data_IF_085715574496
#
_entry.id   IF_085715574496
#
_cell.length_a   1.000
_cell.length_b   1.000
_cell.length_c   1.000
_cell.angle_alpha   90.00
_cell.angle_beta   90.00
_cell.angle_gamma   90.00
#
_symmetry.space_group_name_H-M   'P 1'
#
loop_
_entity.id
_entity.type
_entity.pdbx_description
1 polymer ?
#
# COMPACT_ATOMS: atom_id res chain seq x y z
N UNK A 1 -2.46 -43.39 16.32
CA UNK A 1 -1.97 -41.77 16.58
C UNK A 1 -1.91 -41.28 14.98
N UNK A 2 -3.20 -40.71 15.02
CA UNK A 2 -3.22 -39.80 13.55
C UNK A 2 -3.23 -38.51 13.74
N UNK A 3 -1.97 -37.86 13.26
CA UNK A 3 -1.58 -36.42 13.05
C UNK A 3 -3.11 -35.77 12.17
N UNK A 4 -3.81 -35.14 12.84
CA UNK A 4 -4.36 -34.25 12.21
C UNK A 4 -3.97 -33.09 11.04
N UNK A 5 -3.29 -32.81 10.56
CA UNK A 5 -2.75 -32.26 9.53
C UNK A 5 -4.22 -31.33 9.22
N UNK A 6 -4.30 -30.32 10.05
CA UNK A 6 -4.60 -28.83 9.97
C UNK A 6 -3.85 -27.96 8.91
N UNK A 7 -4.71 -28.33 7.66
CA UNK A 7 -4.93 -28.00 6.83
C UNK A 7 -5.51 -25.72 6.68
N UNK A 8 -4.78 -25.17 7.45
CA UNK A 8 -4.93 -24.19 7.56
C UNK A 8 -4.92 -23.68 6.13
N UNK A 9 -6.55 -23.32 5.52
CA UNK A 9 -7.24 -22.37 4.50
C UNK A 9 -6.36 -21.42 4.84
N UNK A 10 -5.27 -20.88 4.12
CA UNK A 10 -4.54 -19.73 4.16
C UNK A 10 -5.42 -18.95 3.08
N UNK A 11 -6.23 -18.15 4.23
CA UNK A 11 -7.07 -16.96 3.14
C UNK A 11 -5.92 -15.72 3.33
N UNK A 12 -6.49 -14.73 2.24
CA UNK A 12 -5.56 -13.46 1.84
C UNK A 12 -6.64 -12.97 2.83
N UNK A 13 -5.82 -11.58 3.32
CA UNK A 13 -5.95 -10.74 4.04
C UNK A 13 -5.42 -9.24 3.66
N UNK A 14 -6.44 -8.34 3.03
CA UNK A 14 -5.79 -7.35 3.11
C UNK A 14 -6.39 -5.94 4.11
N UNK A 15 -5.32 -5.48 4.72
CA UNK A 15 -5.77 -4.45 5.79
C UNK A 15 -5.59 -2.97 5.56
N UNK A 16 -6.24 -2.02 4.92
CA UNK A 16 -5.81 -1.03 5.20
C UNK A 16 -5.56 -0.03 5.99
N UNK A 17 -4.03 0.40 5.96
CA UNK A 17 -3.04 1.08 6.84
C UNK A 17 -3.57 2.43 7.26
N UNK A 18 -3.62 2.78 5.77
CA UNK A 18 -4.28 4.55 5.50
C UNK A 18 -4.37 4.80 4.18
N UNK A 19 -5.79 5.37 3.83
CA UNK A 19 -6.30 5.34 3.10
C UNK A 19 -6.57 7.01 2.38
N UNK A 20 -5.75 7.79 2.94
CA UNK A 20 -5.72 9.51 2.34
C UNK A 20 -4.22 9.28 1.27
N UNK A 21 -4.10 10.49 0.99
CA UNK A 21 -3.26 11.37 -0.03
C UNK A 21 -1.86 11.85 0.92
N UNK A 22 -0.80 12.46 -0.06
CA UNK A 22 -0.10 12.80 1.01
C UNK A 22 0.34 14.00 1.98
N UNK A 23 -0.73 14.10 2.10
CA UNK A 23 -1.14 15.31 3.09
C UNK A 23 -2.27 14.81 4.37
N UNK A 24 -2.72 13.44 4.12
CA UNK A 24 -2.90 12.63 5.00
C UNK A 24 -4.87 13.73 4.97
N UNK A 25 -5.65 13.01 5.75
CA UNK A 25 -6.90 14.31 6.28
C UNK A 25 -7.37 13.52 7.32
N UNK A 26 -7.53 14.69 8.45
CA UNK A 26 -7.33 16.26 7.87
C UNK A 26 -6.35 16.50 7.69
N UNK A 27 -6.15 17.84 6.78
CA UNK A 27 -4.95 18.55 5.80
C UNK A 27 -5.00 19.55 7.12
N UNK A 28 -3.47 19.94 7.78
CA UNK A 28 -3.46 21.08 7.79
C UNK A 28 -3.79 22.30 8.54
N UNK A 29 -4.51 23.15 9.28
CA UNK A 29 -5.23 24.39 8.76
C UNK A 29 -6.06 24.23 8.05
N UNK A 30 -6.79 23.22 7.43
CA UNK A 30 -7.93 23.21 6.57
C UNK A 30 -9.14 23.46 7.25
N UNK A 31 -10.17 23.97 7.43
CA UNK A 31 -11.36 24.09 7.59
C UNK A 31 -12.42 23.31 6.94
N UNK A 32 -12.58 22.72 5.88
CA UNK A 32 -13.53 22.36 5.11
C UNK A 32 -14.69 20.69 5.91
N UNK A 33 -15.35 20.88 5.89
CA UNK A 33 -16.73 20.08 6.33
C UNK A 33 -15.58 18.38 6.79
N UNK A 34 -15.22 18.27 5.63
CA UNK A 34 -14.74 17.05 5.74
C UNK A 34 -13.45 16.74 6.89
N UNK A 35 -12.51 17.92 7.04
CA UNK A 35 -11.43 17.71 8.13
C UNK A 35 -11.94 18.40 9.42
N UNK A 36 -13.19 18.27 9.73
CA UNK A 36 -13.91 18.61 10.32
C UNK A 36 -14.70 17.62 11.07
N UNK A 37 -15.04 16.69 10.50
CA UNK A 37 -15.87 15.56 10.52
C UNK A 37 -15.45 14.55 11.81
N UNK A 38 -16.06 14.29 12.30
CA UNK A 38 -16.68 13.62 13.42
C UNK A 38 -16.61 11.95 13.47
N UNK A 39 -16.85 11.68 11.91
CA UNK A 39 -16.82 10.45 11.68
C UNK A 39 -15.35 9.80 11.20
N UNK A 40 -14.81 8.72 11.74
CA UNK A 40 -13.47 8.00 11.63
C UNK A 40 -13.20 7.72 10.66
N UNK A 41 -14.10 7.56 9.55
CA UNK A 41 -13.86 6.94 8.09
C UNK A 41 -13.65 8.01 7.01
N UNK A 42 -13.54 9.47 7.61
CA UNK A 42 -13.11 10.71 7.26
C UNK A 42 -11.80 11.32 7.84
N UNK A 43 -11.22 10.37 8.45
CA UNK A 43 -9.92 10.56 9.10
C UNK A 43 -8.79 9.75 8.35
N UNK A 44 -8.03 10.06 7.65
CA UNK A 44 -7.05 9.11 6.52
C UNK A 44 -5.63 9.48 7.05
N UNK A 45 -4.89 8.12 7.44
CA UNK A 45 -4.09 8.75 7.17
C UNK A 45 -3.01 8.01 5.75
N UNK A 46 -1.65 8.40 5.89
CA UNK A 46 -1.39 8.48 4.47
C UNK A 46 -1.40 6.82 3.79
N UNK A 47 -1.48 6.95 2.58
CA UNK A 47 -1.80 5.46 1.76
C UNK A 47 -0.67 4.61 2.45
N UNK A 48 -1.25 3.64 2.89
CA UNK A 48 -0.34 2.20 3.11
C UNK A 48 -1.72 1.07 3.24
N UNK A 49 -1.05 -0.31 2.81
CA UNK A 49 -1.40 -1.45 3.22
C UNK A 49 -0.94 -2.64 3.74
N UNK A 50 -1.01 -3.66 4.58
CA UNK A 50 -0.77 -4.77 4.89
C UNK A 50 -1.52 -6.24 4.35
N UNK A 51 -0.72 -6.56 3.27
CA UNK A 51 -1.41 -8.27 2.71
C UNK A 51 -0.49 -9.52 3.59
N UNK A 52 -1.65 -10.22 4.12
CA UNK A 52 -1.28 -10.95 5.05
C UNK A 52 -1.61 -12.36 4.07
N UNK A 53 -0.56 -13.07 3.87
CA UNK A 53 -0.87 -14.68 2.74
C UNK A 53 0.01 -15.65 2.89
N UNK A 54 -0.21 -16.85 2.81
CA UNK A 54 0.57 -18.25 3.02
C UNK A 54 1.27 -18.06 4.29
N UNK A 55 1.23 -17.06 5.56
CA UNK A 55 2.01 -17.21 6.70
C UNK A 55 2.96 -15.77 6.63
N UNK A 56 2.73 -15.22 5.46
CA UNK A 56 3.47 -14.20 4.95
C UNK A 56 3.07 -12.59 5.49
N UNK A 57 3.72 -11.72 5.88
CA UNK A 57 2.86 -10.15 6.40
C UNK A 57 3.72 -9.37 5.43
N UNK A 58 3.12 -8.84 4.23
CA UNK A 58 3.69 -7.55 3.45
C UNK A 58 3.05 -6.21 3.58
N UNK A 59 4.06 -4.89 3.80
CA UNK A 59 3.31 -3.74 3.81
C UNK A 59 3.77 -3.04 2.72
N UNK A 60 2.72 -2.56 1.87
CA UNK A 60 2.71 -1.72 0.86
C UNK A 60 2.77 -0.03 1.01
N UNK A 61 3.89 -0.11 1.27
CA UNK A 61 4.46 1.45 1.41
C UNK A 61 4.69 1.84 3.15
N UNK A 62 5.82 2.93 3.48
CA UNK A 62 6.20 3.33 4.81
C UNK A 62 6.01 4.65 4.85
N UNK A 63 5.08 5.28 4.82
CA UNK A 63 5.11 6.47 4.71
C UNK A 63 5.07 7.12 6.19
N UNK A 64 4.83 8.48 6.39
CA UNK A 64 5.22 9.15 7.85
C UNK A 64 4.72 8.53 9.10
N UNK A 65 3.35 7.60 8.38
CA UNK A 65 2.41 7.73 9.51
C UNK A 65 2.85 6.14 9.91
N UNK A 66 3.89 5.28 9.72
CA UNK A 66 3.96 3.72 9.55
C UNK A 66 3.88 3.31 10.58
N UNK A 67 4.60 3.90 11.74
CA UNK A 67 4.58 4.02 13.47
C UNK A 67 3.16 3.72 13.89
N UNK A 68 2.44 5.02 13.76
CA UNK A 68 0.95 4.80 13.89
C UNK A 68 0.42 3.61 13.48
N UNK A 69 0.20 3.38 12.28
CA UNK A 69 -0.04 2.44 11.75
C UNK A 69 0.06 0.53 12.21
N UNK A 70 1.31 0.49 12.82
CA UNK A 70 2.08 -0.53 13.14
C UNK A 70 1.31 -0.81 14.25
N UNK A 71 1.04 0.34 15.12
CA UNK A 71 0.91 0.20 16.41
C UNK A 71 -0.73 0.07 17.21
N UNK A 72 -1.35 0.59 15.62
CA UNK A 72 -3.02 0.63 15.84
C UNK A 72 -3.45 -1.08 15.59
N UNK A 73 -2.88 -1.68 14.43
CA UNK A 73 -2.71 -2.66 13.74
C UNK A 73 -2.36 -3.75 15.04
N UNK A 74 -1.30 -3.48 16.08
CA UNK A 74 -1.00 -4.36 16.81
C UNK A 74 -0.10 -5.47 16.12
N UNK A 75 1.35 -5.02 14.81
CA UNK A 75 1.53 -5.47 14.05
C UNK A 75 3.14 -5.80 14.84
N UNK A 76 3.48 -7.06 15.11
CA UNK A 76 4.61 -7.45 15.75
C UNK A 76 5.86 -7.91 14.92
N UNK A 77 5.14 -7.83 13.30
CA UNK A 77 6.47 -8.97 12.40
C UNK A 77 5.99 -8.30 11.51
N UNK A 78 6.83 -8.19 10.07
CA UNK A 78 6.58 -8.30 8.86
C UNK A 78 7.70 -8.58 8.27
N UNK A 79 7.19 -9.06 6.92
CA UNK A 79 8.45 -10.30 6.00
C UNK A 79 9.25 -9.33 5.13
N UNK A 80 7.98 -8.28 4.54
CA UNK A 80 8.94 -7.29 4.12
C UNK A 80 8.15 -5.87 3.53
N UNK A 81 9.14 -5.40 3.27
CA UNK A 81 8.18 -3.74 2.92
C UNK A 81 8.02 -3.46 1.13
N UNK A 82 7.21 -3.69 0.66
CA UNK A 82 7.03 -3.05 -1.24
C UNK A 82 6.54 -1.52 -1.50
N UNK A 83 7.76 -1.19 -2.04
CA UNK A 83 7.89 0.26 -2.17
C UNK A 83 6.98 0.79 -3.48
N UNK A 84 6.21 1.32 -3.31
CA UNK A 84 5.56 1.67 -5.15
C UNK A 84 6.10 2.49 -5.66
N UNK A 85 6.68 3.98 -4.63
CA UNK A 85 7.81 4.83 -5.27
C UNK A 85 8.25 5.74 -4.30
N UNK A 86 9.01 6.36 -5.09
CA UNK A 86 10.17 7.64 -4.04
C UNK A 86 9.97 8.54 -3.36
N UNK A 87 8.20 8.48 -3.10
CA UNK A 87 7.68 10.30 -2.62
C UNK A 87 7.58 9.59 -1.28
N UNK A 88 7.79 11.05 -0.40
CA UNK A 88 8.19 10.65 1.14
C UNK A 88 6.43 10.27 1.59
N UNK A 89 5.71 10.61 1.06
CA UNK A 89 4.23 10.30 1.94
C UNK A 89 4.01 8.28 2.30
N UNK A 90 5.37 7.57 0.63
CA UNK A 90 5.39 6.32 0.68
C UNK A 90 6.52 5.94 1.41
N UNK A 91 6.90 6.93 1.90
CA UNK A 91 8.93 6.23 2.33
C UNK A 91 9.31 6.74 3.90
N UNK A 92 8.57 7.72 4.07
CA UNK A 92 9.28 9.17 5.38
C UNK A 92 9.40 8.40 6.53
N UNK A 93 8.57 6.95 6.57
CA UNK A 93 8.31 6.22 8.11
C UNK A 93 9.27 5.04 7.78
N UNK A 94 10.61 5.07 7.13
CA UNK A 94 11.01 3.76 6.81
C UNK A 94 12.31 3.53 8.10
N UNK A 95 12.98 4.52 8.69
CA UNK A 95 13.09 4.49 9.71
C UNK A 95 13.06 3.93 11.25
N UNK A 96 11.11 4.21 11.04
CA UNK A 96 10.64 3.06 12.21
C UNK A 96 10.59 1.77 12.00
N UNK A 97 11.46 1.46 11.32
CA UNK A 97 11.76 -0.13 10.94
C UNK A 97 12.51 -0.84 11.94
N UNK A 98 13.19 0.04 12.62
CA UNK A 98 14.56 0.37 13.57
C UNK A 98 13.43 -0.70 14.62
N UNK A 99 12.33 -0.91 14.84
CA UNK A 99 11.24 -1.25 16.47
C UNK A 99 11.33 -2.90 16.17
N UNK A 100 11.09 -3.19 14.56
CA UNK A 100 11.32 -4.67 14.18
C UNK A 100 12.61 -5.11 14.48
N UNK A 101 13.73 -4.12 14.00
CA UNK A 101 15.03 -4.78 13.99
C UNK A 101 15.57 -5.61 15.56
N UNK A 102 14.86 -4.61 16.71
CA UNK A 102 15.98 -4.61 17.68
C UNK A 102 14.45 -5.44 18.73
N UNK A 103 13.46 -5.66 18.48
CA UNK A 103 12.02 -6.45 19.41
C UNK A 103 12.88 -7.72 20.41
N UNK A 104 13.64 -8.61 19.53
CA UNK A 104 14.16 -9.38 20.29
C UNK A 104 15.75 -9.55 20.87
N UNK A 105 16.15 -8.48 21.06
CA UNK A 105 17.38 -8.25 21.73
C UNK A 105 17.73 -9.19 22.48
N UNK A 106 19.14 -9.61 22.06
CA UNK A 106 20.17 -9.32 21.57
C UNK A 106 20.33 -10.13 20.03
N UNK A 107 19.18 -10.93 19.46
CA UNK A 107 18.66 -10.78 18.34
C UNK A 107 18.51 -10.03 17.35
N UNK A 108 18.89 -9.70 16.01
CA UNK A 108 19.03 -8.53 15.09
C UNK A 108 17.98 -9.46 14.09
N UNK A 109 17.06 -8.09 13.72
CA UNK A 109 16.36 -9.14 12.50
C UNK A 109 16.73 -7.79 11.32
N UNK A 110 16.60 -8.23 10.15
CA UNK A 110 16.57 -7.51 9.26
C UNK A 110 15.28 -7.40 8.37
N UNK A 111 15.22 -5.79 8.26
CA UNK A 111 14.09 -5.67 7.42
C UNK A 111 14.34 -5.68 6.02
N UNK A 112 13.53 -6.12 5.24
CA UNK A 112 13.37 -6.47 3.53
C UNK A 112 12.54 -5.53 2.94
N UNK A 113 13.34 -4.48 1.92
CA UNK A 113 12.62 -3.59 1.51
C UNK A 113 12.54 -3.48 0.03
N UNK A 114 11.77 -3.91 -1.00
CA UNK A 114 11.78 -3.86 -2.35
C UNK A 114 10.86 -3.13 -2.90
N UNK A 115 11.67 -2.62 -3.95
CA UNK A 115 11.17 -1.44 -4.85
C UNK A 115 11.70 -1.28 -6.37
N UNK A 116 11.26 -0.61 -7.23
CA UNK A 116 11.95 -0.42 -8.68
C UNK A 116 13.23 0.43 -8.36
N UNK A 117 13.98 0.76 -9.30
CA UNK A 117 15.71 0.88 -8.93
C UNK A 117 15.69 2.64 -8.59
N UNK A 118 14.95 3.53 -9.13
CA UNK A 118 14.80 4.99 -8.56
C UNK A 118 14.09 5.16 -7.05
N UNK A 119 13.41 4.49 -6.84
CA UNK A 119 12.38 4.10 -5.20
C UNK A 119 14.36 3.59 -4.19
N UNK A 120 14.58 2.62 -4.83
CA UNK A 120 15.82 1.88 -4.00
C UNK A 120 17.17 2.99 -3.83
N UNK A 121 17.19 3.69 -5.07
CA UNK A 121 17.78 4.36 -4.88
C UNK A 121 17.91 5.95 -3.92
N UNK A 122 16.40 6.13 -4.29
CA UNK A 122 16.29 7.00 -3.35
C UNK A 122 16.30 6.60 -1.54
N UNK A 123 15.99 6.13 -1.03
CA UNK A 123 15.92 5.17 -0.47
C UNK A 123 17.32 5.35 0.47
N UNK A 124 18.29 4.76 -0.31
CA UNK A 124 20.02 4.53 -0.26
C UNK A 124 20.78 6.22 0.19
N UNK A 125 20.24 7.25 -0.60
CA UNK A 125 20.49 8.57 -0.41
C UNK A 125 19.51 9.26 0.89
N UNK A 126 18.50 8.73 1.16
CA UNK A 126 17.45 9.27 1.94
C UNK A 126 18.18 8.89 3.42
N UNK A 127 18.00 7.61 3.74
CA UNK A 127 18.67 7.20 5.13
C UNK A 127 20.17 6.40 4.92
N UNK A 128 21.01 7.27 4.05
CA UNK A 128 22.34 6.65 3.79
C UNK A 128 23.56 5.96 4.77
N UNK A 129 22.86 6.44 6.44
CA UNK A 129 23.43 6.43 7.84
C UNK A 129 23.08 4.92 8.00
N UNK A 130 21.85 4.22 7.82
CA UNK A 130 21.42 2.85 7.89
C UNK A 130 22.60 2.11 6.55
N UNK A 131 23.18 2.66 5.18
CA UNK A 131 23.89 1.66 4.62
C UNK A 131 25.23 2.41 4.70
N UNK A 132 26.09 2.86 5.82
CA UNK A 132 27.33 3.59 5.66
C UNK A 132 27.76 1.87 6.29
N UNK A 133 29.43 1.98 5.63
CA UNK A 133 30.38 1.51 6.45
C UNK A 133 30.20 1.76 7.90
N UNK A 134 30.47 2.53 8.69
CA UNK A 134 30.56 2.86 9.90
C UNK A 134 29.42 3.06 10.32
N UNK A 135 28.61 2.37 10.64
CA UNK A 135 27.61 2.11 10.93
C UNK A 135 27.58 2.25 12.80
N UNK A 136 26.62 3.36 13.38
CA UNK A 136 26.56 3.37 15.14
C UNK A 136 25.50 2.09 15.19
N UNK A 137 25.71 2.01 16.40
CA UNK A 137 24.63 0.91 17.19
C UNK A 137 23.46 1.21 16.99
N UNK A 138 22.21 0.65 16.58
CA UNK A 138 20.96 1.48 16.89
C UNK A 138 20.55 1.67 15.52
N UNK A 139 21.06 1.85 14.49
CA UNK A 139 20.69 2.12 13.02
C UNK A 139 19.80 1.17 12.93
N UNK A 140 18.69 1.28 11.75
CA UNK A 140 17.89 0.07 11.32
C UNK A 140 18.99 -0.47 10.02
N UNK A 141 18.28 -2.01 10.35
CA UNK A 141 19.24 -3.03 9.63
C UNK A 141 18.08 -3.21 8.56
N UNK A 142 18.42 -2.63 7.29
CA UNK A 142 17.92 -2.04 5.76
C UNK A 142 18.52 -3.87 5.25
N UNK A 143 17.73 -4.41 3.82
CA UNK A 143 18.34 -4.82 3.17
C UNK A 143 17.58 -4.62 1.98
N UNK A 144 17.89 -3.72 0.96
CA UNK A 144 17.58 -3.16 -0.10
C UNK A 144 17.42 -4.64 -1.37
N UNK A 145 16.03 -4.44 -1.91
CA UNK A 145 15.86 -5.10 -3.07
C UNK A 145 15.82 -4.36 -4.16
N UNK A 146 16.24 -4.27 -5.89
CA UNK A 146 15.91 -3.94 -6.92
C UNK A 146 15.00 -4.80 -7.62
N UNK A 147 13.61 -4.19 -7.82
CA UNK A 147 12.64 -4.97 -7.99
C UNK A 147 12.70 -5.35 -10.14
N UNK A 148 12.65 -6.37 -10.60
CA UNK A 148 12.16 -6.23 -12.23
C UNK A 148 10.99 -6.12 -12.39
N UNK A 149 10.80 -4.88 -13.09
CA UNK A 149 8.93 -4.59 -13.38
C UNK A 149 8.62 -5.65 -13.96
N UNK A 150 8.90 -5.92 -14.91
CA UNK A 150 8.59 -6.49 -15.80
C UNK A 150 8.75 -8.49 -15.40
N UNK A 151 8.55 -8.32 -14.04
CA UNK A 151 8.75 -9.92 -13.79
C UNK A 151 8.05 -10.30 -12.75
N UNK A 152 7.03 -11.41 -12.28
CA UNK A 152 6.95 -12.04 -11.09
C UNK A 152 7.95 -12.25 -10.03
N UNK A 153 8.17 -12.24 -8.79
CA UNK A 153 9.17 -12.22 -8.09
C UNK A 153 8.26 -13.16 -6.76
N UNK A 154 9.41 -13.83 -5.99
CA UNK A 154 8.79 -14.10 -5.09
C UNK A 154 9.78 -14.11 -3.51
N UNK A 155 8.77 -13.95 -2.52
CA UNK A 155 9.36 -14.14 -1.15
C UNK A 155 8.25 -14.57 -0.23
N UNK A 156 9.23 -15.77 0.64
CA UNK A 156 8.76 -16.79 1.41
C UNK A 156 7.17 -17.43 0.67
N UNK A 157 7.64 -18.01 -0.46
CA UNK A 157 6.94 -18.93 -1.40
C UNK A 157 5.69 -18.33 -1.86
N UNK A 158 5.36 -17.18 -1.52
CA UNK A 158 4.44 -16.05 -2.32
C UNK A 158 4.91 -15.80 -3.20
N UNK A 159 4.41 -15.58 -4.87
CA UNK A 159 4.47 -15.25 -5.64
C UNK A 159 3.57 -13.58 -6.08
N UNK A 160 4.18 -12.64 -6.48
CA UNK A 160 4.14 -10.99 -6.62
C UNK A 160 4.06 -10.76 -8.20
N UNK A 161 3.44 -10.10 -8.62
CA UNK A 161 3.35 -9.57 -9.97
C UNK A 161 3.33 -8.21 -9.89
N UNK A 162 4.56 -7.40 -10.53
CA UNK A 162 4.79 -5.88 -10.44
C UNK A 162 3.45 -5.33 -11.66
N UNK A 163 3.07 -4.06 -11.26
CA UNK A 163 2.08 -3.51 -12.22
C UNK A 163 2.52 -2.16 -12.35
N UNK A 164 2.76 -1.84 -13.48
CA UNK A 164 3.59 -0.78 -13.80
C UNK A 164 2.42 0.93 -14.42
N UNK A 165 2.50 1.74 -13.47
CA UNK A 165 1.64 2.63 -13.88
C UNK A 165 2.25 4.07 -13.86
N UNK A 166 1.79 5.05 -14.68
CA UNK A 166 2.09 6.38 -15.10
C UNK A 166 1.61 6.82 -13.32
N UNK A 167 2.69 7.82 -13.12
CA UNK A 167 2.10 8.49 -11.88
C UNK A 167 2.39 10.31 -11.95
N UNK A 168 2.97 10.53 -13.32
CA UNK A 168 2.67 11.66 -14.12
C UNK A 168 4.51 11.40 -15.18
N UNK A 169 4.26 12.70 -15.91
CA UNK A 169 5.51 12.91 -17.29
C UNK A 169 6.90 11.96 -16.43
N UNK A 170 6.97 12.47 -15.01
CA UNK A 170 8.31 11.65 -14.47
C UNK A 170 8.71 10.69 -13.54
N UNK A 171 7.71 10.39 -13.15
CA UNK A 171 7.36 9.39 -12.22
C UNK A 171 6.13 8.05 -12.28
N UNK A 172 6.86 6.88 -11.94
CA UNK A 172 5.92 5.57 -12.17
C UNK A 172 5.89 5.08 -11.00
N UNK A 173 4.95 4.37 -10.78
CA UNK A 173 4.42 3.94 -9.61
C UNK A 173 4.34 2.40 -10.00
N UNK A 174 4.80 1.85 -8.95
CA UNK A 174 4.66 0.11 -8.90
C UNK A 174 3.51 -0.37 -8.14
N UNK A 175 2.00 -1.07 -8.47
CA UNK A 175 1.46 -2.04 -7.83
C UNK A 175 1.90 -3.46 -7.75
N UNK A 176 1.21 -3.89 -7.07
CA UNK A 176 1.20 -5.16 -6.23
C UNK A 176 0.54 -5.95 -6.64
N UNK A 177 0.30 -7.13 -7.24
CA UNK A 177 -0.48 -8.46 -7.86
C UNK A 177 -0.02 -9.20 -6.74
N UNK A 178 -1.28 -9.95 -6.00
CA UNK A 178 -0.84 -11.27 -5.09
C UNK A 178 -2.02 -12.22 -5.80
N UNK A 179 -2.00 -12.81 -6.60
CA UNK A 179 -3.19 -13.87 -7.19
C UNK A 179 -4.13 -13.27 -7.29
N UNK A 180 -5.28 -13.47 -6.52
CA UNK A 180 -6.24 -12.79 -6.68
C UNK A 180 -6.81 -11.21 -6.14
N UNK A 181 -5.92 -11.03 -5.94
CA UNK A 181 -5.48 -9.15 -5.04
C UNK A 181 -4.67 -8.59 -5.66
N UNK A 182 -5.14 -7.33 -6.10
CA UNK A 182 -4.17 -6.47 -6.64
C UNK A 182 -4.35 -4.68 -5.67
N UNK A 183 -3.21 -4.55 -5.81
CA UNK A 183 -2.85 -2.87 -5.04
C UNK A 183 -2.51 -1.63 -5.74
N UNK A 184 -3.09 -0.90 -6.48
CA UNK A 184 -2.59 0.01 -7.19
C UNK A 184 -3.10 1.10 -6.90
N UNK A 185 -1.52 2.15 -6.62
CA UNK A 185 -1.87 3.46 -5.90
C UNK A 185 -0.88 4.33 -6.56
N UNK A 186 -1.33 5.94 -6.60
CA UNK A 186 -0.50 6.74 -7.15
C UNK A 186 -0.23 6.33 -8.32
N UNK A 187 -1.02 6.36 -9.36
CA UNK A 187 -1.02 5.92 -10.66
C UNK A 187 -2.56 7.09 -11.07
N UNK A 188 -2.03 7.81 -12.61
CA UNK A 188 -2.78 8.21 -13.35
C UNK A 188 -3.05 7.46 -15.02
N UNK A 189 -2.41 6.91 -15.16
CA UNK A 189 -2.23 5.75 -16.50
C UNK A 189 -1.79 4.74 -16.05
N UNK A 190 -2.46 3.18 -16.91
CA UNK A 190 -2.11 2.37 -17.06
C UNK A 190 -2.24 1.78 -18.52
N UNK A 191 -1.04 1.25 -19.06
CA UNK A 191 -1.10 0.56 -20.72
C UNK A 191 -1.72 -0.77 -20.62
N UNK A 192 -2.35 -0.70 -21.88
CA UNK A 192 -3.21 -1.86 -21.86
C UNK A 192 -2.48 -3.35 -21.52
N UNK A 193 -1.27 -3.33 -21.85
CA UNK A 193 -0.05 -4.91 -21.31
C UNK A 193 -0.60 -4.72 -20.11
N UNK A 194 -0.58 -3.56 -19.40
CA UNK A 194 -0.23 -3.55 -17.53
C UNK A 194 -2.09 -4.24 -17.32
N UNK A 195 -2.67 -3.66 -17.98
CA UNK A 195 -4.29 -4.22 -17.44
C UNK A 195 -4.10 -5.21 -17.95
N UNK A 196 -3.78 -6.12 -18.90
CA UNK A 196 -3.50 -7.81 -19.12
C UNK A 196 -3.45 -8.50 -17.96
N UNK A 197 -2.26 -7.61 -17.04
CA UNK A 197 -1.70 -8.33 -15.80
C UNK A 197 -2.61 -8.71 -14.78
N UNK A 198 -3.71 -7.55 -14.63
CA UNK A 198 -4.96 -7.65 -13.90
C UNK A 198 -6.08 -8.56 -14.35
N UNK A 199 -6.05 -9.34 -15.05
CA UNK A 199 -7.36 -10.59 -15.67
C UNK A 199 -7.70 -11.46 -14.70
N UNK A 200 -8.38 -11.60 -13.87
CA UNK A 200 -9.07 -12.90 -12.51
C UNK A 200 -8.66 -12.25 -11.46
N UNK A 201 -8.40 -10.96 -11.32
CA UNK A 201 -8.50 -10.19 -10.29
C UNK A 201 -9.94 -9.90 -9.55
N UNK A 202 -10.00 -10.74 -8.17
CA UNK A 202 -11.55 -10.51 -7.93
C UNK A 202 -11.05 -9.31 -6.77
N UNK A 203 -10.52 -8.81 -6.53
CA UNK A 203 -10.38 -7.64 -5.28
C UNK A 203 -9.49 -6.86 -5.78
N UNK A 204 -9.62 -5.13 -6.37
CA UNK A 204 -9.16 -4.77 -7.15
C UNK A 204 -8.77 -2.98 -5.65
N UNK A 205 -7.81 -2.71 -5.37
CA UNK A 205 -7.33 -1.35 -4.97
C UNK A 205 -6.86 -0.34 -5.70
N UNK A 206 -7.84 0.71 -5.69
CA UNK A 206 -6.93 1.61 -6.80
C UNK A 206 -7.25 2.74 -6.19
N UNK A 207 -5.88 3.60 -6.47
CA UNK A 207 -6.50 5.12 -5.97
C UNK A 207 -7.40 6.20 -6.55
N UNK A 208 -8.07 7.03 -5.91
CA UNK A 208 -9.42 7.71 -6.56
C UNK A 208 -8.59 9.28 -5.59
N UNK A 209 -8.28 10.23 -6.39
CA UNK A 209 -7.96 11.23 -5.38
C UNK A 209 -8.88 12.15 -5.02
N UNK A 210 -9.74 12.39 -6.27
CA UNK A 210 -11.03 13.08 -5.64
C UNK A 210 -12.20 12.79 -7.17
N UNK A 211 -13.16 14.11 -7.10
CA UNK A 211 -14.52 13.60 -8.72
C UNK A 211 -13.74 14.28 -9.88
N UNK A 212 -12.75 15.36 -9.57
CA UNK A 212 -12.30 16.42 -10.78
C UNK A 212 -11.06 15.72 -11.28
N UNK A 213 -10.37 16.03 -12.57
CA UNK A 213 -9.11 15.35 -12.58
C UNK A 213 -8.15 15.80 -12.13
N UNK A 214 -6.87 15.08 -12.18
CA UNK A 214 -6.03 15.60 -11.43
C UNK A 214 -4.53 14.87 -12.52
N UNK A 215 -3.24 15.81 -12.70
CA UNK A 215 -2.11 15.50 -13.70
C UNK A 215 -1.80 14.15 -12.89
N UNK A 216 -1.30 13.46 -12.15
CA UNK A 216 -0.94 12.41 -11.37
C UNK A 216 -1.58 11.05 -10.79
N UNK A 217 -2.96 11.26 -10.87
CA UNK A 217 -3.61 10.63 -9.84
C UNK A 217 -4.79 10.42 -10.55
N UNK A 218 -5.76 9.07 -10.70
CA UNK A 218 -6.87 8.79 -11.05
C UNK A 218 -8.16 9.86 -10.37
N UNK A 219 -8.97 10.54 -11.07
CA UNK A 219 -10.29 10.70 -10.71
C UNK A 219 -10.75 9.72 -10.18
N UNK A 220 -12.20 9.54 -9.83
CA UNK A 220 -13.20 8.53 -9.42
C UNK A 220 -13.63 7.96 -10.52
N UNK A 221 -13.86 9.29 -11.63
CA UNK A 221 -14.36 8.97 -12.94
C UNK A 221 -13.14 7.65 -13.60
N UNK A 222 -12.15 8.30 -13.89
CA UNK A 222 -11.08 7.55 -14.54
C UNK A 222 -11.01 5.86 -13.81
N UNK A 223 -10.61 6.02 -12.19
CA UNK A 223 -10.69 4.71 -11.71
C UNK A 223 -11.68 3.61 -11.83
N UNK A 224 -13.28 4.13 -11.60
CA UNK A 224 -14.11 3.27 -12.19
C UNK A 224 -13.86 3.23 -13.50
N UNK A 225 -13.47 3.85 -14.83
CA UNK A 225 -13.23 3.05 -15.98
C UNK A 225 -12.17 2.11 -16.20
N UNK A 226 -11.15 2.05 -15.35
CA UNK A 226 -10.24 1.50 -14.32
C UNK A 226 -10.67 -0.40 -14.17
N UNK A 227 -11.95 0.14 -13.09
CA UNK A 227 -12.60 -0.94 -12.07
C UNK A 227 -13.71 -2.13 -13.11
N UNK A 228 -14.64 -0.99 -14.35
CA UNK A 228 -15.06 -1.62 -15.39
C UNK A 228 -14.41 -2.54 -16.29
N UNK A 229 -13.04 -2.54 -16.89
CA UNK A 229 -12.40 -2.84 -17.63
C UNK A 229 -11.93 -3.87 -16.78
N UNK A 230 -11.20 -4.32 -15.35
CA UNK A 230 -11.05 -5.35 -14.82
C UNK A 230 -11.77 -6.27 -14.39
N UNK A 231 -13.26 -5.75 -14.30
CA UNK A 231 -14.53 -6.40 -13.69
C UNK A 231 -14.52 -7.27 -12.55
N UNK A 232 -13.48 -6.48 -11.38
CA UNK A 232 -13.30 -7.13 -10.01
C UNK A 232 -14.72 -7.30 -9.71
N UNK A 233 -14.67 -8.72 -8.57
CA UNK A 233 -16.06 -8.79 -7.73
C UNK A 233 -16.27 -7.54 -7.12
N UNK A 234 -15.09 -7.20 -6.15
CA UNK A 234 -15.02 -5.82 -5.80
C UNK A 234 -14.04 -5.16 -5.80
N UNK A 235 -14.16 -3.70 -5.55
CA UNK A 235 -13.24 -2.61 -5.51
C UNK A 235 -13.31 -1.84 -4.69
N UNK A 236 -11.88 -1.44 -4.53
CA UNK A 236 -11.62 -0.50 -2.82
C UNK A 236 -11.30 1.14 -3.76
N UNK A 237 -11.66 1.52 -3.40
CA UNK A 237 -10.75 3.47 -3.89
C UNK A 237 -10.12 3.40 -2.50
N UNK A 238 -8.71 4.12 -2.96
CA UNK A 238 -7.75 4.94 -2.03
C UNK A 238 -7.12 5.87 -2.50
N UNK A 239 -5.84 6.48 -1.50
CA UNK A 239 -5.31 7.57 -1.74
C UNK A 239 -6.16 8.90 -2.37
N UNK A 240 -7.18 8.90 -1.13
CA UNK A 240 -8.10 10.19 -1.65
C UNK A 240 -7.81 11.26 -0.44
N UNK A 241 -8.00 12.57 -1.50
CA UNK A 241 -7.78 13.31 -0.48
C UNK A 241 -8.95 14.07 -0.08
N UNK A 242 -9.39 15.34 1.11
CA UNK A 242 -10.71 15.60 1.40
C UNK A 242 -11.38 16.42 0.27
N UNK A 243 -11.15 16.45 -0.68
CA UNK A 243 -11.92 16.81 -2.05
C UNK A 243 -13.06 15.45 -2.17
N UNK A 244 -12.39 14.36 -1.96
CA UNK A 244 -13.45 13.28 -2.27
C UNK A 244 -14.92 13.62 -1.45
N UNK A 245 -15.01 14.73 -0.77
CA UNK A 245 -16.09 14.93 0.14
C UNK A 245 -16.45 13.82 1.60
N UNK A 246 -17.74 14.20 2.18
CA UNK A 246 -17.93 12.98 3.48
C UNK A 246 -17.96 11.78 3.09
N UNK A 247 -17.27 10.31 3.64
CA UNK A 247 -16.89 9.45 3.33
C UNK A 247 -18.98 8.46 2.83
N UNK A 248 -20.06 9.08 4.29
CA UNK A 248 -21.03 8.83 3.70
C UNK A 248 -21.74 9.24 2.74
N UNK A 249 -21.98 10.13 2.40
CA UNK A 249 -21.86 10.93 1.31
C UNK A 249 -21.11 10.30 -0.27
N UNK A 250 -19.98 10.34 -0.64
CA UNK A 250 -19.34 10.22 -1.42
C UNK A 250 -19.47 8.17 -1.71
N UNK A 251 -20.24 8.18 -0.74
CA UNK A 251 -20.22 6.30 -1.04
C UNK A 251 -21.28 5.91 -1.48
N UNK A 252 -22.20 6.87 -1.56
CA UNK A 252 -24.08 6.73 -1.83
C UNK A 252 -23.47 6.99 -3.36
N UNK A 253 -22.92 7.42 -3.94
CA UNK A 253 -22.88 7.66 -5.43
C UNK A 253 -21.54 6.78 -6.22
N UNK A 254 -20.95 6.05 -5.31
CA UNK A 254 -20.08 4.97 -6.31
C UNK A 254 -21.12 3.66 -6.96
N UNK A 255 -21.01 3.30 -7.76
CA UNK A 255 -21.73 1.61 -8.23
C UNK A 255 -21.63 0.81 -6.98
N UNK A 256 -22.01 -0.19 -7.37
CA UNK A 256 -22.40 -1.24 -6.88
C UNK A 256 -21.01 -2.34 -6.92
N UNK A 257 -20.43 -2.39 -6.39
CA UNK A 257 -18.90 -3.61 -5.96
C UNK A 257 -18.34 -2.59 -5.80
N UNK A 258 -18.30 -1.59 -6.04
CA UNK A 258 -17.04 0.02 -5.45
C UNK A 258 -17.54 0.65 -4.35
N UNK A 259 -16.15 0.38 -3.34
CA UNK A 259 -16.68 1.16 -2.34
C UNK A 259 -15.22 2.25 -2.07
N UNK A 260 -15.22 2.77 -1.01
CA UNK A 260 -13.95 4.01 -0.61
C UNK A 260 -13.42 3.12 0.77
N UNK A 261 -12.50 2.80 0.28
CA UNK A 261 -11.84 2.18 1.37
C UNK A 261 -11.22 3.56 2.47
N UNK A 262 -11.01 3.04 3.77
CA UNK A 262 -11.10 4.10 5.12
C UNK A 262 -10.23 2.97 6.07
N UNK A 263 -9.58 4.10 7.06
CA UNK A 263 -8.27 3.32 7.64
C UNK A 263 -8.98 2.14 8.54
N UNK A 264 -7.67 0.79 8.46
CA UNK A 264 -8.20 0.06 9.39
C UNK A 264 -9.78 -0.87 9.34
N UNK A 265 -10.30 -0.98 7.59
CA UNK A 265 -11.15 -1.33 6.89
C UNK A 265 -9.96 -2.59 6.16
N UNK A 266 -10.40 -4.11 6.71
CA UNK A 266 -10.03 -5.48 6.59
C UNK A 266 -10.51 -5.91 5.54
N UNK A 267 -9.99 -6.74 4.80
CA UNK A 267 -10.94 -7.61 3.07
C UNK A 267 -10.24 -8.80 3.64
N UNK A 268 -11.17 -9.64 3.07
CA UNK A 268 -10.91 -10.98 2.87
C UNK A 268 -11.28 -12.04 2.22
N UNK A 269 -9.96 -12.16 1.33
CA UNK A 269 -10.44 -13.06 0.35
C UNK A 269 -10.95 -14.93 0.93
N UNK A 270 -11.15 -15.40 0.62
CA UNK A 270 -11.56 -17.06 1.26
C UNK A 270 -11.77 -17.72 -0.57
N UNK A 271 -10.92 -19.02 -0.36
CA UNK A 271 -11.50 -19.54 -1.63
C UNK A 271 -12.87 -20.34 -1.80
#
# INVERSE_FOLDING_TARGET
MYIAYFYYLCGMKLTFLGTGTSQGVPVIGCRCEVCRSEDRRDRRLRTSAMVEVEGQRFIIDAGPDFRYQMLREGVTHIDAILLTHEHKDHTGGIDDVRAFNFVDFPVIHTTHIYGNEPTIESIRRDFHYAFSQNKYRGVPEIKLHTLDEQRPFTIGGVEILPIVGSHSERFRSVGFRFGELAYLTDMNHIVDEELEKLKGVRVLVINALRWEPHSSHFSVAEALEIVRRVAPERAYLTHMSHRIGLHAEASERLPEGVELAYDGLTVELND
#
